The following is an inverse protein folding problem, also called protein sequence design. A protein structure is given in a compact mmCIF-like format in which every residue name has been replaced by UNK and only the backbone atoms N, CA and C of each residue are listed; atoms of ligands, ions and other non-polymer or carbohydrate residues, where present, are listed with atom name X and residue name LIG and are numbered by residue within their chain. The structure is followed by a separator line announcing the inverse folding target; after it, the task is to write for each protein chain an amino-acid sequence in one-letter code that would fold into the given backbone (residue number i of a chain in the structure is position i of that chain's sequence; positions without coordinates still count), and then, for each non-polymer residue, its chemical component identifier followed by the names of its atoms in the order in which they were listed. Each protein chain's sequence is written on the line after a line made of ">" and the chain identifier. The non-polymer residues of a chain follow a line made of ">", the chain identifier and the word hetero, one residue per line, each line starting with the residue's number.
data_IF_208944623235
#
_entry.id   IF_208944623235
#
_cell.length_a   1.000
_cell.length_b   1.000
_cell.length_c   1.000
_cell.angle_alpha   90.00
_cell.angle_beta   90.00
_cell.angle_gamma   90.00
#
_symmetry.space_group_name_H-M   'P 1'
#
loop_
_entity.id
_entity.type
_entity.pdbx_description
1 polymer ?
#
# COMPACT_ATOMS: atom_id res chain seq x y z
N UNK A 1 20.61 -0.89 8.31
CA UNK A 1 20.54 -2.28 6.75
C UNK A 1 20.66 -3.58 7.83
N UNK A 2 21.66 -3.94 8.27
CA UNK A 2 22.38 -5.06 8.66
C UNK A 2 21.23 -5.52 9.96
N UNK A 3 20.62 -4.54 10.81
CA UNK A 3 19.74 -5.22 11.40
C UNK A 3 18.27 -5.81 10.87
N UNK A 4 18.08 -5.05 10.24
CA UNK A 4 16.90 -5.32 8.98
C UNK A 4 17.16 -6.81 8.36
N UNK A 5 18.38 -6.68 7.76
CA UNK A 5 18.90 -7.95 7.33
C UNK A 5 18.89 -8.95 7.83
N UNK A 6 19.01 -9.30 8.98
CA UNK A 6 19.39 -10.25 9.68
C UNK A 6 18.01 -10.73 10.11
N UNK A 7 17.23 -9.81 11.12
CA UNK A 7 15.89 -10.35 11.75
C UNK A 7 14.90 -11.17 10.12
N UNK A 8 15.20 -10.62 9.17
CA UNK A 8 15.08 -11.05 7.76
C UNK A 8 15.31 -12.42 7.09
N UNK A 9 16.34 -12.50 7.62
CA UNK A 9 16.56 -13.65 6.84
C UNK A 9 16.52 -15.25 7.96
N UNK A 10 16.31 -14.44 9.31
CA UNK A 10 15.93 -15.26 10.62
C UNK A 10 14.61 -15.89 9.95
N UNK A 11 13.26 -14.78 9.69
CA UNK A 11 12.10 -14.85 9.05
C UNK A 11 11.98 -15.31 7.85
N UNK A 12 13.07 -15.72 7.27
CA UNK A 12 13.29 -16.69 6.00
C UNK A 12 13.58 -18.00 6.11
N UNK A 13 14.51 -18.41 6.92
CA UNK A 13 14.94 -19.61 7.50
C UNK A 13 13.67 -20.25 8.45
N UNK A 14 12.67 -19.63 8.92
CA UNK A 14 11.44 -20.02 9.89
C UNK A 14 10.37 -20.53 8.81
N UNK A 15 9.82 -19.98 7.84
CA UNK A 15 9.36 -19.93 6.37
C UNK A 15 9.67 -21.08 5.84
N UNK A 16 11.08 -21.11 5.45
CA UNK A 16 11.74 -22.48 5.38
C UNK A 16 11.58 -24.06 5.92
N UNK A 17 11.78 -24.00 7.30
CA UNK A 17 10.97 -24.64 8.03
C UNK A 17 9.57 -25.21 8.13
N UNK A 18 8.86 -24.21 8.51
CA UNK A 18 7.18 -24.16 8.82
C UNK A 18 6.57 -24.12 7.75
N UNK A 19 6.80 -23.13 6.36
CA UNK A 19 6.13 -23.37 5.41
C UNK A 19 6.79 -23.27 3.95
N UNK A 20 7.41 -24.27 3.49
CA UNK A 20 8.27 -24.94 2.49
C UNK A 20 7.59 -24.04 1.13
N UNK A 21 6.28 -25.04 1.00
CA UNK A 21 5.18 -24.56 -0.25
C UNK A 21 4.97 -23.32 -0.54
N UNK A 22 5.00 -22.17 0.40
CA UNK A 22 5.12 -20.65 0.33
C UNK A 22 6.43 -20.02 0.05
N UNK A 23 7.52 -20.68 0.79
CA UNK A 23 9.08 -20.04 0.85
C UNK A 23 9.06 -20.15 -1.14
N UNK A 24 9.23 -21.19 -1.91
CA UNK A 24 9.07 -21.47 -3.11
C UNK A 24 8.54 -20.01 -3.91
N UNK A 25 7.56 -19.77 -3.18
CA UNK A 25 6.83 -18.52 -4.05
C UNK A 25 7.11 -17.47 -3.71
N UNK A 26 6.81 -17.20 -2.07
CA UNK A 26 7.37 -15.38 -1.95
C UNK A 26 9.21 -15.44 -1.58
N UNK A 27 9.70 -16.11 -1.74
CA UNK A 27 11.41 -16.09 -0.84
C UNK A 27 12.11 -14.82 -1.85
N UNK A 28 11.59 -14.41 -3.16
CA UNK A 28 12.04 -13.28 -4.00
C UNK A 28 11.81 -11.85 -3.34
N UNK A 29 10.70 -12.30 -3.40
CA UNK A 29 9.55 -11.13 -2.72
C UNK A 29 10.30 -10.52 -1.31
N UNK A 30 10.79 -11.60 -0.15
CA UNK A 30 11.19 -11.38 0.94
C UNK A 30 12.57 -10.15 0.86
N UNK A 31 13.52 -10.66 -0.32
CA UNK A 31 14.85 -10.14 -0.48
C UNK A 31 14.19 -8.96 -1.16
N UNK A 32 13.34 -9.28 -2.01
CA UNK A 32 12.78 -6.71 -2.14
C UNK A 32 12.24 -6.54 -1.21
N UNK A 33 11.79 -7.00 -0.37
CA UNK A 33 11.14 -6.04 0.72
C UNK A 33 12.48 -5.35 1.26
N UNK A 34 13.57 -5.87 2.07
CA UNK A 34 14.53 -5.89 2.67
C UNK A 34 15.37 -4.83 1.54
N UNK A 35 15.48 -4.86 0.58
CA UNK A 35 16.50 -3.79 -0.26
C UNK A 35 15.78 -2.75 -0.48
N UNK A 36 13.81 -2.04 -0.04
CA UNK A 36 13.36 -1.86 -0.72
C UNK A 36 13.53 0.22 -0.27
N UNK A 37 14.37 0.79 -0.71
CA UNK A 37 15.00 2.12 -0.25
C UNK A 37 14.21 3.14 0.29
N UNK A 38 12.39 3.03 -0.20
CA UNK A 38 11.83 3.75 0.58
C UNK A 38 11.67 3.67 2.12
N UNK A 39 11.51 2.30 2.73
CA UNK A 39 11.55 1.33 3.84
C UNK A 39 12.75 1.86 4.70
N UNK A 40 13.79 1.39 3.91
CA UNK A 40 14.77 2.22 4.69
C UNK A 40 14.78 3.25 5.33
N UNK A 41 15.25 4.41 4.43
CA UNK A 41 14.96 5.48 4.21
C UNK A 41 14.67 6.03 5.23
N UNK A 42 12.78 5.90 5.70
CA UNK A 42 12.36 6.05 6.35
C UNK A 42 12.54 5.94 7.70
N UNK A 43 13.08 4.80 8.19
CA UNK A 43 13.60 3.91 9.00
C UNK A 43 14.73 4.73 9.81
N UNK A 44 15.88 4.98 8.47
CA UNK A 44 16.68 5.87 9.28
C UNK A 44 16.58 7.35 10.07
N UNK A 45 16.18 7.68 8.91
CA UNK A 45 15.23 9.16 9.21
C UNK A 45 14.37 9.71 10.60
N UNK A 46 13.46 8.68 10.82
CA UNK A 46 12.77 8.37 12.06
C UNK A 46 13.15 8.01 13.03
N UNK A 47 14.15 7.20 13.01
CA UNK A 47 14.63 6.48 14.42
C UNK A 47 15.95 7.68 14.72
N UNK A 48 16.36 8.43 14.23
CA UNK A 48 17.35 9.63 14.41
C UNK A 48 16.98 10.76 15.43
N UNK A 49 15.39 10.93 15.02
CA UNK A 49 14.80 12.00 15.22
C UNK A 49 13.68 11.83 16.60
N UNK A 50 13.02 10.61 16.56
CA UNK A 50 12.32 10.15 17.58
C UNK A 50 12.22 8.83 18.38
N UNK A 51 11.16 9.29 19.66
CA UNK A 51 11.60 8.00 20.75
C UNK A 51 11.30 6.80 20.13
N UNK A 52 11.48 5.50 20.98
CA UNK A 52 11.41 4.18 20.20
C UNK A 52 10.06 3.96 19.86
N UNK A 53 9.08 4.31 21.46
CA UNK A 53 7.53 4.13 21.24
C UNK A 53 7.15 4.85 19.31
N UNK A 54 7.71 6.09 19.61
CA UNK A 54 6.82 6.32 18.01
C UNK A 54 7.61 5.88 17.24
N UNK A 55 8.62 5.70 16.77
CA UNK A 55 9.78 4.82 15.69
C UNK A 55 8.60 3.11 15.82
N UNK A 56 8.47 2.49 16.61
CA UNK A 56 7.66 1.83 15.88
C UNK A 56 5.92 1.88 15.81
N UNK A 57 5.55 2.83 16.07
CA UNK A 57 4.27 3.21 15.62
C UNK A 57 4.38 3.81 13.92
N UNK A 58 5.42 4.72 14.01
CA UNK A 58 5.90 4.66 12.49
C UNK A 58 5.89 3.83 11.33
N UNK A 59 6.80 2.43 11.75
CA UNK A 59 6.58 1.50 11.27
C UNK A 59 5.74 0.59 11.23
N UNK A 60 4.76 0.17 12.01
CA UNK A 60 3.42 0.00 11.85
C UNK A 60 2.83 0.69 10.52
N UNK A 61 2.25 1.76 10.43
CA UNK A 61 1.47 2.73 9.59
C UNK A 61 2.17 2.56 7.97
N UNK A 62 3.45 2.82 8.30
CA UNK A 62 4.03 2.42 6.96
C UNK A 62 3.85 1.25 6.17
N UNK A 63 4.10 0.03 7.44
CA UNK A 63 3.86 -1.18 6.71
C UNK A 63 2.74 -1.46 6.20
N UNK A 64 1.16 -1.08 6.86
CA UNK A 64 0.37 -0.88 6.59
C UNK A 64 -0.36 -0.06 5.59
N UNK A 65 0.03 0.72 5.17
CA UNK A 65 0.01 2.00 4.33
C UNK A 65 1.02 1.15 2.73
N UNK A 66 1.81 0.46 3.04
CA UNK A 66 2.51 -0.01 1.57
C UNK A 66 1.63 -1.44 1.45
N UNK A 67 1.05 -2.18 2.68
CA UNK A 67 0.11 -3.13 2.86
C UNK A 67 -1.54 -2.82 1.97
N UNK A 68 -1.63 -1.47 1.86
CA UNK A 68 -2.76 -0.74 1.49
C UNK A 68 -2.80 -0.45 -0.12
N UNK A 69 -2.10 0.39 -0.47
CA UNK A 69 -1.09 1.03 -1.35
C UNK A 69 -1.07 -0.73 -2.70
N UNK A 70 -0.46 -1.70 -2.32
CA UNK A 70 -0.46 -2.94 -2.97
C UNK A 70 -1.82 -3.53 -3.20
N UNK A 71 -2.45 -3.59 -2.27
CA UNK A 71 -4.12 -4.56 -2.57
C UNK A 71 -5.00 -3.10 -3.40
N UNK A 72 -5.00 -2.28 -3.04
CA UNK A 72 -5.33 -1.31 -3.99
C UNK A 72 -5.10 -1.52 -5.50
N UNK A 73 -3.74 -1.73 -5.44
CA UNK A 73 -2.92 -1.35 -7.01
C UNK A 73 -3.59 -2.96 -7.46
N UNK A 74 -3.05 -4.07 -6.88
CA UNK A 74 -3.36 -5.17 -6.73
C UNK A 74 -5.28 -5.42 -7.69
N UNK A 75 -6.13 -5.03 -6.53
CA UNK A 75 -7.59 -4.71 -6.66
C UNK A 75 -7.73 -4.13 -8.38
N UNK A 76 -6.93 -2.92 -8.65
CA UNK A 76 -7.19 -1.99 -9.68
C UNK A 76 -6.72 -2.97 -11.00
N UNK A 77 -5.47 -3.97 -11.07
CA UNK A 77 -5.06 -4.78 -12.23
C UNK A 77 -6.01 -5.76 -12.33
N UNK A 78 -6.41 -6.41 -11.46
CA UNK A 78 -7.46 -7.58 -11.12
C UNK A 78 -8.57 -7.33 -11.89
N UNK A 79 -9.47 -6.35 -11.79
CA UNK A 79 -10.75 -5.83 -12.53
C UNK A 79 -10.58 -5.25 -13.47
N UNK A 80 -9.07 -4.54 -14.35
CA UNK A 80 -8.89 -3.95 -15.37
C UNK A 80 -8.50 -5.16 -16.21
N UNK A 81 -7.52 -6.46 -15.91
CA UNK A 81 -6.77 -7.17 -16.29
C UNK A 81 -7.38 -8.40 -16.44
N UNK A 82 -8.70 -8.52 -15.91
CA UNK A 82 -9.33 -10.21 -15.54
C UNK A 82 -10.87 -9.50 -15.95
N UNK A 83 -11.11 -8.71 -15.51
CA UNK A 83 -12.78 -8.22 -15.87
C UNK A 83 -13.79 -8.72 -14.49
N UNK A 84 -12.80 -9.12 -13.00
CA UNK A 84 -13.00 -10.08 -11.89
C UNK A 84 -12.56 -9.25 -10.68
N UNK A 85 -13.78 -9.42 -9.92
CA UNK A 85 -12.98 -9.05 -8.35
C UNK A 85 -13.18 -10.54 -7.68
N UNK A 86 -11.46 -10.69 -6.97
CA UNK A 86 -11.55 -12.04 -5.94
C UNK A 86 -11.70 -13.28 -6.78
N UNK A 87 -11.13 -12.96 -7.83
CA UNK A 87 -11.24 -14.53 -8.87
C UNK A 87 -9.78 -15.09 -8.09
N UNK A 88 -10.13 -16.80 -8.17
CA UNK A 88 -9.38 -17.30 -7.40
C UNK A 88 -9.39 -17.24 -5.70
N UNK A 89 -10.23 -17.02 -5.10
CA UNK A 89 -10.54 -16.76 -3.75
C UNK A 89 -11.18 -18.23 -3.35
N UNK A 90 -11.68 -19.07 -4.05
CA UNK A 90 -12.07 -20.63 -3.87
C UNK A 90 -10.89 -21.08 -3.66
N UNK A 91 -9.48 -20.83 -3.88
CA UNK A 91 -8.15 -21.59 -3.58
C UNK A 91 -7.57 -21.93 -2.21
N UNK A 92 -8.20 -19.91 -1.61
CA UNK A 92 -7.90 -20.23 -0.46
C UNK A 92 -8.86 -20.20 0.86
N UNK A 93 -10.09 -20.42 0.37
CA UNK A 93 -11.21 -20.39 1.32
C UNK A 93 -12.08 -21.64 1.05
N UNK A 94 -11.66 -22.48 0.26
CA UNK A 94 -12.41 -23.57 0.17
C UNK A 94 -13.63 -23.24 -1.47
N UNK A 95 -14.80 -24.00 -1.49
CA UNK A 95 -16.11 -23.73 -2.11
C UNK A 95 -16.86 -22.87 -1.72
N UNK A 96 -17.07 -21.91 -0.47
CA UNK A 96 -17.31 -20.62 -0.25
C UNK A 96 -16.81 -19.44 -0.65
N UNK A 97 -15.64 -19.57 -1.58
CA UNK A 97 -14.85 -18.72 -1.90
C UNK A 97 -15.58 -18.30 -3.16
N UNK A 98 -15.96 -18.94 -3.93
CA UNK A 98 -16.95 -18.73 -5.22
C UNK A 98 -18.21 -17.42 -5.02
N UNK A 99 -19.09 -17.91 -3.96
CA UNK A 99 -19.33 -16.75 -3.55
C UNK A 99 -19.38 -15.21 -3.71
N UNK A 100 -18.35 -14.56 -3.39
CA UNK A 100 -17.73 -13.70 -3.55
C UNK A 100 -17.15 -13.01 -5.21
N UNK A 101 -17.06 -13.72 -5.93
CA UNK A 101 -16.44 -13.09 -7.16
C UNK A 101 -17.56 -12.51 -7.91
N UNK A 102 -17.30 -11.21 -8.05
CA UNK A 102 -17.78 -10.37 -8.75
C UNK A 102 -17.26 -10.56 -10.23
N UNK A 103 -17.79 -10.64 -11.70
CA UNK A 103 -18.19 -10.62 -12.88
C UNK A 103 -18.34 -8.96 -13.27
N UNK A 104 -17.25 -8.66 -13.60
CA UNK A 104 -17.34 -7.13 -14.17
C UNK A 104 -17.12 -7.06 -15.76
N UNK A 105 -16.45 -7.76 -16.58
CA UNK A 105 -16.53 -7.50 -17.81
C UNK A 105 -15.37 -9.01 -18.32
N UNK A 106 -15.78 -9.64 -19.41
CA UNK A 106 -15.59 -10.75 -20.45
C UNK A 106 -14.63 -10.40 -21.05
N UNK A 107 -13.59 -9.42 -21.31
CA UNK A 107 -12.78 -9.07 -21.89
C UNK A 107 -11.19 -8.69 -21.41
N UNK A 108 -10.48 -10.10 -21.78
CA UNK A 108 -9.19 -9.61 -20.47
C UNK A 108 -8.01 -8.47 -21.58
N UNK A 109 -7.36 -7.73 -20.40
CA UNK A 109 -6.10 -7.27 -21.30
C UNK A 109 -4.86 -7.38 -21.08
N UNK A 110 -4.34 -8.32 -21.57
CA UNK A 110 -3.18 -9.14 -21.19
C UNK A 110 -2.23 -7.70 -20.75
N UNK A 111 -2.63 -6.83 -21.51
CA UNK A 111 -1.50 -5.57 -21.14
C UNK A 111 -1.28 -5.47 -19.85
N UNK A 112 -2.41 -5.80 -19.22
CA UNK A 112 -2.38 -4.86 -17.58
C UNK A 112 -1.75 -5.56 -16.93
N UNK A 113 -1.82 -7.21 -17.20
CA UNK A 113 -0.84 -8.23 -16.55
C UNK A 113 0.32 -7.72 -16.40
N UNK A 114 1.24 -7.55 -17.26
CA UNK A 114 2.39 -7.38 -17.05
C UNK A 114 3.08 -6.15 -16.79
N UNK A 115 4.37 -6.17 -16.58
CA UNK A 115 5.20 -4.94 -15.89
C UNK A 115 4.62 -3.63 -16.35
N UNK A 116 4.87 -3.35 -17.73
CA UNK A 116 3.70 -1.67 -17.74
C UNK A 116 2.30 -1.77 -17.36
N UNK A 117 1.65 -2.54 -17.61
CA UNK A 117 0.14 -2.48 -16.69
C UNK A 117 0.41 -2.03 -15.71
N UNK A 118 1.66 -2.25 -14.25
CA UNK A 118 1.51 -1.61 -13.42
C UNK A 118 1.79 -0.56 -13.67
N UNK A 119 3.05 -0.15 -13.94
CA UNK A 119 3.24 1.63 -14.07
C UNK A 119 2.24 2.33 -14.26
N UNK A 120 1.44 1.96 -15.67
CA UNK A 120 -0.53 2.93 -16.07
C UNK A 120 -1.30 3.30 -14.93
N UNK A 121 -1.13 1.45 -14.23
CA UNK A 121 -2.06 1.71 -13.22
C UNK A 121 -1.63 2.37 -11.92
N UNK A 122 -0.94 2.04 -11.56
CA UNK A 122 0.04 3.10 -10.68
C UNK A 122 -0.17 4.90 -11.13
N UNK A 123 0.23 5.45 -11.98
CA UNK A 123 0.22 6.45 -12.87
C UNK A 123 -1.07 7.18 -12.74
N UNK A 124 -2.19 6.31 -13.18
CA UNK A 124 -3.85 6.63 -13.02
C UNK A 124 -4.13 7.08 -11.92
N UNK A 125 -3.81 5.83 -10.65
CA UNK A 125 -4.01 6.02 -9.24
C UNK A 125 -3.48 7.28 -8.62
N UNK A 126 -2.65 7.63 -8.69
CA UNK A 126 -1.64 9.13 -8.74
C UNK A 126 -2.41 10.33 -8.93
N UNK A 127 -2.63 10.10 -10.20
CA UNK A 127 -3.43 11.04 -11.33
C UNK A 127 -4.73 11.69 -10.22
N UNK A 128 -5.49 10.37 -10.15
CA UNK A 128 -6.68 10.46 -9.34
C UNK A 128 -6.49 10.66 -7.29
N UNK A 129 -5.56 10.59 -6.91
CA UNK A 129 -5.76 10.68 -5.91
C UNK A 129 -4.67 12.47 -5.86
N UNK A 130 -4.71 12.92 -6.38
CA UNK A 130 -3.92 14.31 -6.95
C UNK A 130 -5.02 15.13 -7.26
N UNK A 131 -6.42 14.44 -8.08
CA UNK A 131 -7.53 15.17 -8.33
C UNK A 131 -8.19 15.15 -7.06
N UNK A 132 -8.32 14.41 -6.48
CA UNK A 132 -9.23 14.12 -5.41
C UNK A 132 -8.64 15.66 -4.37
N UNK A 133 -7.27 15.28 -3.86
CA UNK A 133 -6.65 16.00 -2.94
C UNK A 133 -7.19 17.65 -3.41
N UNK A 134 -6.82 17.80 -4.90
CA UNK A 134 -7.30 19.63 -5.27
C UNK A 134 -9.00 19.61 -4.59
N UNK A 135 -9.46 18.32 -5.12
CA UNK A 135 -11.07 18.75 -4.90
C UNK A 135 -11.46 18.96 -3.08
N UNK A 136 -10.66 18.30 -2.15
CA UNK A 136 -10.20 18.52 -1.10
C UNK A 136 -10.29 19.21 -0.35
N UNK A 137 -9.05 20.33 -0.82
CA UNK A 137 -8.27 21.33 -0.83
C UNK A 137 -9.53 22.57 -0.64
N UNK A 138 -9.75 22.81 -2.38
CA UNK A 138 -10.89 23.58 -2.41
C UNK A 138 -12.19 23.48 -1.17
N UNK A 139 -12.84 22.23 -1.19
CA UNK A 139 -13.79 22.31 -0.25
C UNK A 139 -13.50 23.12 1.15
N UNK A 140 -12.51 23.05 1.51
CA UNK A 140 -11.81 23.70 3.06
C UNK A 140 -11.52 24.88 2.94
N UNK A 141 -10.63 25.47 1.80
CA UNK A 141 -10.93 26.86 1.58
C UNK A 141 -12.17 27.48 1.44
N UNK A 142 -12.99 26.95 1.10
CA UNK A 142 -14.87 27.70 1.25
C UNK A 142 -15.10 27.49 2.38
N UNK A 143 -15.07 26.07 3.05
CA UNK A 143 -15.21 26.56 3.96
C UNK A 143 -15.01 27.41 5.11
N UNK A 144 -13.83 27.07 4.76
CA UNK A 144 -12.96 28.26 5.76
C UNK A 144 -12.88 29.98 5.64
N UNK A 145 -13.29 30.44 4.46
CA UNK A 145 -14.63 31.65 4.00
C UNK A 145 -15.89 31.91 4.50
N UNK A 146 -16.29 30.85 4.78
CA UNK A 146 -17.98 30.79 5.21
C UNK A 146 -18.12 31.12 6.72
N UNK A 147 -16.96 30.97 7.56
CA UNK A 147 -16.42 31.22 8.76
C UNK A 147 -15.52 31.73 9.19
N UNK A 148 -15.42 33.05 9.11
CA UNK A 148 -14.26 33.63 9.24
C UNK A 148 -14.37 33.28 10.99
N UNK A 149 -12.71 32.81 11.12
CA UNK A 149 -12.27 32.92 12.64
C UNK A 149 -12.43 34.52 13.03
N UNK A 150 -12.96 34.65 14.16
CA UNK A 150 -12.80 36.11 14.84
C UNK A 150 -11.14 36.14 15.07
N UNK A 151 -10.76 37.93 13.74
CA UNK A 151 -9.57 38.19 14.46
C UNK A 151 -8.85 38.08 15.54
N UNK A 152 -7.99 37.13 15.70
CA UNK A 152 -7.22 37.69 17.77
C UNK A 152 -6.70 39.19 17.59
N UNK A 153 -7.70 39.68 18.08
CA UNK A 153 -7.08 40.98 18.53
C UNK A 153 -5.77 40.90 19.31
N UNK A 154 -4.67 41.28 18.17
CA UNK A 154 -3.06 41.55 19.07
C UNK A 154 -3.29 42.34 20.59
N UNK A 155 -3.33 41.77 21.61
CA UNK A 155 -2.73 42.55 23.03
C UNK A 155 -1.49 43.08 22.99
N UNK A 156 -0.71 44.30 22.24
CA UNK A 156 -0.10 44.76 22.30
C UNK A 156 -0.52 46.47 22.97
N UNK A 157 -0.91 46.11 24.18
CA UNK A 157 -0.69 47.29 24.94
C UNK A 157 -0.96 46.58 26.62
#
# INVERSE_FOLDING_TARGET
>A
ILVIATMVSAADLLMQTYFFELYQRIGLFIALIVTNCTILGRAELFARRNPVMASMADGFWMGLGFLWAITLLGGVREVIGRGTLFDGMAQLLGPSGDAWRIEVHQSPILIMMLAPGAFLALGCLIALKNCLDGYYESRKTDRLLEHPTPRESNPNH
#
